data_IF_492612427009
#
_entry.id   IF_492612427009
#
_cell.length_a   1.000
_cell.length_b   1.000
_cell.length_c   1.000
_cell.angle_alpha   90.00
_cell.angle_beta   90.00
_cell.angle_gamma   90.00
#
_symmetry.space_group_name_H-M   'P 1'
#
loop_
_entity.id
_entity.type
_entity.pdbx_description
1 polymer ?
#
# COMPACT_ATOMS: atom_id res chain seq x y z
N UNK A 1 14.80 1.28 -15.92
CA UNK A 1 14.36 -0.44 -14.89
C UNK A 1 14.11 -0.47 -13.70
N UNK A 2 13.51 0.87 -13.58
CA UNK A 2 13.98 1.17 -11.88
C UNK A 2 12.23 1.69 -11.18
N UNK A 3 11.10 1.54 -12.48
CA UNK A 3 9.36 2.13 -11.20
C UNK A 3 9.14 0.91 -10.96
N UNK A 4 8.88 0.05 -11.21
CA UNK A 4 8.12 -1.22 -11.59
C UNK A 4 7.65 -2.25 -10.89
N UNK A 5 9.11 -2.34 -9.93
CA UNK A 5 9.42 -3.23 -8.73
C UNK A 5 8.50 -2.57 -7.19
N UNK A 6 8.59 -1.09 -7.37
CA UNK A 6 7.90 -0.38 -6.17
C UNK A 6 6.50 -0.92 -6.63
N UNK A 7 6.29 -0.44 -7.59
CA UNK A 7 4.30 -0.69 -7.86
C UNK A 7 3.89 -2.40 -7.76
N UNK A 8 5.01 -2.92 -8.36
CA UNK A 8 4.85 -4.60 -7.73
C UNK A 8 4.57 -4.60 -6.56
N UNK A 9 5.19 -3.99 -5.94
CA UNK A 9 5.03 -4.61 -4.31
C UNK A 9 3.95 -3.62 -3.34
N UNK A 10 3.62 -2.54 -4.02
CA UNK A 10 2.46 -1.59 -3.77
C UNK A 10 1.38 -2.53 -3.82
N UNK A 11 1.10 -3.19 -4.99
CA UNK A 11 0.17 -4.15 -5.54
C UNK A 11 0.24 -5.55 -4.39
N UNK A 12 1.43 -5.98 -3.94
CA UNK A 12 1.46 -7.22 -3.68
C UNK A 12 0.76 -6.55 -1.79
N UNK A 13 1.10 -5.34 -1.34
CA UNK A 13 0.47 -4.84 -0.07
C UNK A 13 -0.70 -5.25 -0.05
N UNK A 14 -1.32 -4.20 -1.04
CA UNK A 14 -2.56 -4.05 -1.28
C UNK A 14 -3.67 -5.17 -1.28
N UNK A 15 -3.03 -6.57 -1.99
CA UNK A 15 -3.28 -7.86 -2.48
C UNK A 15 -3.63 -8.59 -0.35
N UNK A 16 -2.95 -7.97 0.02
CA UNK A 16 -2.67 -8.73 1.72
C UNK A 16 -3.49 -8.18 2.39
N UNK A 17 -3.26 -6.49 2.52
CA UNK A 17 -4.46 -5.97 3.14
C UNK A 17 -5.95 -6.22 2.32
N UNK A 18 -6.61 -6.69 1.14
CA UNK A 18 -7.49 -7.23 0.98
C UNK A 18 -8.16 -8.65 1.61
N UNK A 19 -7.25 -9.65 0.99
CA UNK A 19 -6.95 -11.09 2.03
C UNK A 19 -7.26 -10.51 3.38
N UNK A 20 -6.62 -10.19 4.10
CA UNK A 20 -7.13 -9.76 5.77
C UNK A 20 -8.98 -9.29 6.06
N UNK A 21 -8.84 -8.27 5.37
CA UNK A 21 -10.19 -7.27 5.11
C UNK A 21 -11.40 -8.37 5.23
N UNK A 22 -11.16 -9.49 3.61
CA UNK A 22 -12.35 -10.56 3.48
C UNK A 22 -12.65 -11.71 4.46
N UNK A 23 -11.39 -11.84 5.27
CA UNK A 23 -11.33 -12.71 6.16
C UNK A 23 -11.97 -12.28 7.12
N UNK A 24 -11.59 -11.00 7.89
CA UNK A 24 -12.36 -10.54 8.81
C UNK A 24 -13.05 -9.34 9.31
N UNK A 25 -14.03 -9.00 7.88
CA UNK A 25 -15.00 -8.55 7.20
C UNK A 25 -15.27 -8.73 5.85
N UNK A 26 -16.58 -9.56 6.53
CA UNK A 26 -16.57 -10.21 4.91
C UNK A 26 -17.49 -9.46 3.91
N UNK A 27 -18.68 -8.31 4.85
CA UNK A 27 -19.42 -7.05 4.40
C UNK A 27 -18.47 -6.28 4.19
N UNK A 28 -17.00 -6.16 3.89
CA UNK A 28 -16.93 -5.02 3.37
C UNK A 28 -17.15 -4.39 1.64
N UNK A 29 -17.43 -3.30 1.24
CA UNK A 29 -17.65 -3.23 0.03
C UNK A 29 -16.58 -2.34 -0.58
N UNK A 30 -15.78 -1.59 0.07
CA UNK A 30 -14.77 -0.52 -0.35
C UNK A 30 -13.71 -0.49 0.63
N UNK A 31 -13.02 0.09 -0.04
CA UNK A 31 -11.58 0.24 0.30
C UNK A 31 -11.40 1.95 0.27
N UNK A 32 -10.22 1.98 1.57
CA UNK A 32 -10.34 3.80 1.38
C UNK A 32 -8.61 3.90 2.04
N UNK A 33 -7.65 3.97 1.11
CA UNK A 33 -5.90 4.05 1.05
C UNK A 33 -5.80 5.64 1.50
N UNK A 34 -5.19 5.89 2.14
CA UNK A 34 -4.33 6.91 2.67
C UNK A 34 -3.04 6.53 2.48
N UNK A 35 -2.17 7.91 1.86
CA UNK A 35 -0.83 7.57 1.37
C UNK A 35 -0.12 9.10 1.28
N UNK A 36 1.07 9.31 1.34
CA UNK A 36 1.90 10.40 1.69
C UNK A 36 2.23 10.48 -0.38
N UNK A 37 2.01 12.23 -0.76
CA UNK A 37 1.82 12.37 -1.92
C UNK A 37 3.35 12.00 -2.82
N UNK A 38 4.05 11.80 -2.09
CA UNK A 38 5.57 11.82 -2.91
C UNK A 38 5.54 11.43 -4.13
N UNK A 39 5.92 11.69 -5.14
CA UNK A 39 5.39 11.12 -6.43
C UNK A 39 6.31 10.23 -6.93
N UNK A 40 7.64 9.39 -6.34
CA UNK A 40 8.33 8.61 -6.24
C UNK A 40 7.68 6.83 -6.46
N UNK A 41 7.09 7.22 -4.90
CA UNK A 41 6.63 5.92 -4.20
C UNK A 41 5.56 5.29 -4.73
N UNK A 42 4.28 6.22 -4.62
CA UNK A 42 3.02 5.54 -4.22
C UNK A 42 2.22 6.16 -5.49
N UNK A 43 2.32 7.58 -5.51
CA UNK A 43 1.72 8.34 -7.07
C UNK A 43 2.33 8.42 -8.02
N UNK A 44 2.11 6.91 -8.46
CA UNK A 44 2.63 6.81 -10.07
C UNK A 44 2.22 6.34 -11.12
N UNK A 45 2.19 6.27 -12.39
CA UNK A 45 1.51 5.49 -13.13
C UNK A 45 0.64 4.41 -13.10
N UNK A 46 1.83 3.74 -12.95
CA UNK A 46 1.20 2.05 -12.73
C UNK A 46 0.42 1.78 -11.71
N UNK A 47 1.21 2.51 -10.45
CA UNK A 47 0.27 2.73 -9.09
C UNK A 47 -1.55 3.14 -9.25
N UNK A 48 -1.61 3.99 -10.35
CA UNK A 48 -2.57 4.79 -10.34
C UNK A 48 -3.48 4.03 -10.88
N UNK A 49 -2.72 3.31 -12.05
CA UNK A 49 -3.67 2.32 -13.05
C UNK A 49 -4.34 1.23 -12.53
N UNK A 50 -3.39 0.96 -11.66
CA UNK A 50 -4.42 -0.33 -10.33
C UNK A 50 -5.39 -0.01 -10.41
N UNK A 51 -5.58 1.08 -8.96
CA UNK A 51 -6.64 1.35 -8.87
C UNK A 51 -7.57 0.73 -9.93
N UNK A 52 -8.26 0.94 -11.03
CA UNK A 52 -9.01 1.08 -12.31
C UNK A 52 -9.25 -0.49 -11.86
N UNK A 53 -8.34 -1.19 -12.33
CA UNK A 53 -8.04 -2.79 -11.95
C UNK A 53 -8.55 -3.26 -10.32
N UNK A 54 -8.76 -2.75 -9.65
CA UNK A 54 -9.07 -2.99 -8.16
C UNK A 54 -10.26 -3.74 -8.01
N UNK A 55 -11.10 -2.91 -9.00
CA UNK A 55 -12.65 -3.88 -8.36
C UNK A 55 -12.68 -5.20 -9.17
N UNK A 56 -11.65 -5.39 -10.38
CA UNK A 56 -11.59 -6.96 -10.96
C UNK A 56 -10.50 -7.47 -10.27
N UNK A 57 -9.82 -7.36 -9.80
CA UNK A 57 -8.34 -8.29 -9.03
C UNK A 57 -8.93 -8.67 -7.54
N UNK A 58 -9.85 -7.95 -6.67
CA UNK A 58 -10.24 -7.61 -5.63
C UNK A 58 -11.25 -7.95 -4.77
N UNK A 59 -12.23 -7.77 -6.23
CA UNK A 59 -13.61 -7.56 -5.70
C UNK A 59 -14.11 -6.47 -4.91
N UNK A 60 -13.39 -5.37 -4.40
CA UNK A 60 -13.64 -4.50 -4.04
C UNK A 60 -13.43 -3.09 -4.78
N UNK A 61 -14.70 -1.89 -4.33
CA UNK A 61 -14.44 -0.66 -4.54
C UNK A 61 -13.19 0.12 -3.80
N UNK A 62 -12.01 1.32 -4.74
CA UNK A 62 -11.29 1.51 -4.38
C UNK A 62 -11.10 3.17 -4.57
N UNK A 63 -10.93 3.90 -2.93
CA UNK A 63 -10.27 5.16 -3.41
C UNK A 63 -8.91 5.26 -2.57
N UNK A 64 -8.35 6.15 -3.35
CA UNK A 64 -6.52 6.37 -2.52
C UNK A 64 -6.68 8.08 -2.84
N UNK A 65 -6.45 8.22 -1.53
CA UNK A 65 -6.01 9.96 -1.05
C UNK A 65 -4.72 10.26 -0.96
N UNK A 66 -4.27 10.60 -1.39
CA UNK A 66 -2.41 11.48 -1.06
C UNK A 66 -2.77 12.78 -0.46
N UNK A 67 -2.09 12.68 0.98
CA UNK A 67 -1.49 14.32 1.38
C UNK A 67 -0.63 14.90 0.36
N UNK A 68 -0.87 15.74 0.83
CA UNK A 68 0.69 17.48 0.10
C UNK A 68 1.92 16.57 0.68
N UNK A 69 2.97 16.46 -0.58
CA UNK A 69 4.18 16.49 0.08
C UNK A 69 4.92 17.20 0.92
N UNK A 70 5.73 16.67 1.39
CA UNK A 70 6.69 17.72 2.51
C UNK A 70 5.20 18.06 3.82
N UNK A 71 4.28 17.92 3.84
CA UNK A 71 3.01 17.99 5.25
C UNK A 71 3.03 16.69 5.86
N UNK A 72 3.73 17.20 6.95
CA UNK A 72 3.05 15.87 8.15
C UNK A 72 3.70 14.69 7.94
N UNK A 73 4.00 14.24 9.03
CA UNK A 73 4.44 12.53 9.40
C UNK A 73 3.05 12.08 9.56
N UNK A 74 2.53 11.04 9.26
CA UNK A 74 0.99 10.58 9.07
C UNK A 74 0.84 10.09 10.58
N UNK A 75 -0.25 9.40 10.96
CA UNK A 75 -0.22 7.93 11.81
C UNK A 75 0.87 7.16 11.44
N UNK A 76 0.48 6.48 10.46
CA UNK A 76 1.68 5.33 10.34
C UNK A 76 3.16 5.68 10.82
N UNK A 77 3.01 6.91 10.32
CA UNK A 77 4.85 7.49 10.48
C UNK A 77 5.00 7.14 12.42
N UNK A 78 4.02 7.58 13.01
CA UNK A 78 4.19 7.46 14.65
C UNK A 78 4.52 6.15 14.86
N UNK A 79 3.91 5.10 14.21
CA UNK A 79 3.55 3.49 14.63
C UNK A 79 5.02 2.64 13.93
N UNK A 80 5.16 3.46 12.81
CA UNK A 80 6.42 2.91 12.65
C UNK A 80 7.83 3.41 13.08
N UNK A 81 7.76 4.81 13.76
CA UNK A 81 8.66 5.09 14.77
C UNK A 81 8.82 3.96 15.67
N UNK A 82 7.79 3.98 16.61
CA UNK A 82 7.43 3.52 17.58
C UNK A 82 8.36 2.23 17.54
N UNK A 83 7.68 1.25 16.70
CA UNK A 83 8.24 0.00 16.16
C UNK A 83 9.99 -0.19 15.82
N UNK A 84 10.26 0.88 15.19
CA UNK A 84 11.86 0.87 15.13
C UNK A 84 12.70 1.63 15.86
N UNK A 85 11.95 2.19 16.95
CA UNK A 85 12.55 2.67 18.04
C UNK A 85 12.93 1.60 19.29
N UNK A 86 11.91 0.65 19.46
CA UNK A 86 11.94 -0.37 20.29
C UNK A 86 12.49 -1.70 19.20
N UNK A 87 12.97 -1.69 17.99
CA UNK A 87 13.48 -2.51 17.93
C UNK A 87 15.33 -2.02 17.63
N UNK A 88 15.35 -1.11 17.75
CA UNK A 88 16.93 -0.28 17.47
C UNK A 88 17.17 -0.67 19.46
N UNK A 89 16.15 -0.46 20.34
CA UNK A 89 16.74 -0.45 21.25
C UNK A 89 17.03 -1.84 21.68
N UNK A 90 16.31 -3.18 21.56
CA UNK A 90 16.58 -4.55 21.59
C UNK A 90 17.83 -4.63 21.09
N UNK A 91 18.19 -4.03 19.55
CA UNK A 91 19.08 -4.68 18.96
C UNK A 91 20.74 -4.20 19.50
N UNK A 92 20.77 -3.05 20.29
CA UNK A 92 21.67 -2.32 20.51
C UNK A 92 21.73 -2.58 22.38
N UNK A 93 20.73 -2.74 23.28
CA UNK A 93 21.35 -3.53 24.62
C UNK A 93 21.56 -5.04 24.76
N UNK A 94 22.04 -5.70 23.86
CA UNK A 94 22.39 -7.24 23.16
C UNK A 94 21.86 -8.08 23.91
N UNK A 95 20.20 -7.80 24.87
CA UNK A 95 19.80 -8.36 25.67
C UNK A 95 19.19 -9.78 24.78
N UNK A 96 19.92 -10.76 24.93
CA UNK A 96 18.97 -12.20 24.58
C UNK A 96 19.40 -12.53 23.60
N UNK A 97 19.57 -12.19 22.43
CA UNK A 97 19.26 -13.02 21.30
C UNK A 97 19.20 -12.38 20.09
N UNK A 98 18.86 -10.90 20.14
CA UNK A 98 18.02 -10.06 19.41
C UNK A 98 19.13 -9.54 18.28
N UNK A 99 19.46 -9.93 17.28
CA UNK A 99 20.45 -9.66 16.40
C UNK A 99 19.93 -9.38 14.95
N UNK A 100 19.12 -8.43 15.19
CA UNK A 100 18.35 -8.23 14.23
C UNK A 100 19.16 -7.00 12.89
N UNK A 101 19.46 -7.74 11.92
CA UNK A 101 20.27 -7.78 10.92
C UNK A 101 19.41 -7.67 9.77
N UNK A 102 18.52 -8.46 9.60
CA UNK A 102 17.76 -8.87 8.44
C UNK A 102 16.10 -8.25 8.60
N UNK A 103 15.94 -8.32 7.12
CA UNK A 103 14.64 -8.29 7.35
C UNK A 103 13.39 -9.10 8.44
N UNK A 104 13.80 -10.41 7.97
CA UNK A 104 13.15 -11.73 8.68
C UNK A 104 13.82 -11.58 10.23
N UNK A 105 14.93 -11.03 10.62
CA UNK A 105 15.13 -10.81 12.44
C UNK A 105 14.33 -9.57 12.33
N UNK A 106 13.99 -8.78 11.77
CA UNK A 106 13.24 -7.62 12.35
C UNK A 106 11.37 -8.10 12.28
N UNK A 107 11.32 -8.69 11.35
CA UNK A 107 9.77 -9.11 11.68
C UNK A 107 9.04 -10.33 12.81
N UNK A 108 10.33 -10.88 13.01
CA UNK A 108 10.30 -12.17 13.97
C UNK A 108 10.77 -11.50 15.61
N UNK A 109 11.09 -10.48 15.36
CA UNK A 109 11.41 -9.73 16.56
C UNK A 109 9.94 -9.32 17.04
N UNK A 110 9.17 -8.34 15.69
CA UNK A 110 8.05 -7.59 15.90
C UNK A 110 6.74 -8.59 16.03
N UNK A 111 7.09 -10.19 15.88
CA UNK A 111 6.03 -10.96 15.78
C UNK A 111 5.87 -11.42 17.36
N UNK A 112 7.35 -11.62 18.43
CA UNK A 112 7.80 -12.59 19.03
C UNK A 112 7.09 -11.09 20.42
N UNK A 113 7.62 -9.56 19.71
CA UNK A 113 7.01 -8.40 20.21
C UNK A 113 5.59 -8.64 21.13
N UNK A 114 4.68 -9.01 19.88
CA UNK A 114 3.37 -8.67 19.67
C UNK A 114 2.47 -10.38 20.09
N UNK A 115 3.60 -11.28 20.34
CA UNK A 115 3.32 -12.10 21.44
C UNK A 115 2.63 -11.90 22.92
N UNK A 116 1.87 -11.11 22.74
CA UNK A 116 0.94 -10.83 24.55
C UNK A 116 0.32 -11.92 24.85
N UNK A 117 0.36 -13.16 24.49
CA UNK A 117 -0.78 -14.10 25.18
C UNK A 117 -0.76 -14.12 26.51
N UNK A 118 0.12 -13.49 27.83
CA UNK A 118 -0.37 -12.92 28.61
C UNK A 118 -1.39 -11.74 28.94
N UNK A 119 -1.59 -11.01 28.14
CA UNK A 119 -2.27 -9.93 28.48
C UNK A 119 -3.88 -10.22 27.96
N UNK A 120 -4.26 -11.41 27.43
CA UNK A 120 -6.01 -11.69 26.62
C UNK A 120 -5.84 -10.73 25.45
N UNK A 121 -5.50 -10.02 25.20
CA UNK A 121 -5.57 -8.79 24.21
C UNK A 121 -4.93 -9.04 22.77
N UNK A 122 -5.29 -9.19 21.76
CA UNK A 122 -4.43 -9.03 20.66
C UNK A 122 -3.52 -7.95 19.99
N UNK A 123 -2.55 -7.89 19.71
CA UNK A 123 -1.47 -6.82 19.70
C UNK A 123 -2.61 -5.95 18.59
N UNK A 124 -2.60 -4.52 18.76
CA UNK A 124 -2.76 -3.60 18.47
C UNK A 124 -2.05 -3.38 16.90
N UNK A 125 -1.07 -4.09 17.12
CA UNK A 125 0.04 -3.45 15.46
C UNK A 125 0.44 -5.80 14.76
N UNK A 126 -0.36 -5.59 13.16
CA UNK A 126 0.03 -6.92 12.66
C UNK A 126 0.79 -6.37 12.11
N UNK A 127 1.93 -7.23 11.93
CA UNK A 127 3.46 -6.98 10.84
C UNK A 127 2.95 -8.80 9.52
N UNK A 128 4.03 -8.11 8.76
CA UNK A 128 3.94 -9.12 7.69
C UNK A 128 4.92 -9.07 7.18
N UNK A 129 5.84 -10.32 6.56
CA UNK A 129 7.06 -10.54 6.12
C UNK A 129 6.70 -10.74 4.75
N UNK A 130 7.28 -9.69 3.75
CA UNK A 130 6.76 -9.88 2.27
C UNK A 130 8.65 -10.25 1.51
N UNK A 131 9.22 -11.50 1.19
CA UNK A 131 9.98 -11.87 0.91
C UNK A 131 9.97 -11.19 -0.77
N UNK A 132 10.57 -10.19 -1.48
CA UNK A 132 11.15 -10.04 -2.85
C UNK A 132 10.68 -10.73 -3.68
N UNK A 133 11.60 -11.64 -3.86
CA UNK A 133 11.33 -12.98 -4.68
C UNK A 133 10.13 -13.22 -4.65
N UNK A 134 9.43 -13.65 -3.38
CA UNK A 134 7.88 -14.10 -3.68
C UNK A 134 6.95 -12.68 -4.49
N UNK A 135 7.14 -11.68 -4.27
CA UNK A 135 6.54 -10.79 -5.09
C UNK A 135 6.58 -10.56 -6.22
N UNK A 136 7.99 -10.39 -6.94
CA UNK A 136 8.21 -10.54 -8.10
C UNK A 136 7.58 -12.02 -8.97
N UNK A 137 8.04 -13.05 -8.28
CA UNK A 137 7.60 -14.39 -8.72
C UNK A 137 5.71 -14.67 -8.92
N UNK A 138 4.74 -13.93 -7.77
CA UNK A 138 3.70 -13.89 -8.16
C UNK A 138 3.05 -12.95 -8.93
N UNK A 139 3.64 -11.85 -9.08
CA UNK A 139 2.92 -10.63 -9.61
C UNK A 139 3.39 -9.66 -10.61
N UNK A 140 4.71 -10.29 -10.89
CA UNK A 140 6.05 -9.51 -12.07
C UNK A 140 4.84 -10.08 -12.85
N UNK A 141 5.04 -11.03 -13.94
CA UNK A 141 4.52 -11.11 -14.85
C UNK A 141 3.00 -10.87 -15.08
N UNK A 142 2.25 -10.77 -14.39
CA UNK A 142 0.38 -10.13 -14.87
C UNK A 142 0.53 -9.00 -14.68
N UNK A 143 1.33 -7.58 -14.18
CA UNK A 143 1.54 -6.91 -13.95
C UNK A 143 2.20 -5.97 -14.95
N UNK A 144 3.52 -6.86 -15.80
CA UNK A 144 4.32 -6.23 -16.44
C UNK A 144 3.52 -6.77 -18.18
N UNK A 145 2.69 -7.68 -18.39
CA UNK A 145 1.40 -7.91 -19.16
C UNK A 145 1.07 -6.67 -19.32
N UNK A 146 0.63 -6.00 -18.26
CA UNK A 146 -0.84 -5.14 -17.94
C UNK A 146 -0.12 -3.96 -18.24
N UNK A 147 0.91 -3.81 -17.59
CA UNK A 147 1.92 -2.73 -18.53
C UNK A 147 1.89 -2.11 -20.18
N UNK A 148 2.37 -3.10 -20.50
CA UNK A 148 2.42 -3.35 -22.05
C UNK A 148 0.77 -3.04 -22.49
N UNK A 149 -0.08 -4.06 -21.87
CA UNK A 149 -1.68 -3.59 -22.57
C UNK A 149 -1.96 -2.50 -22.56
N UNK A 150 -1.50 -1.50 -20.97
CA UNK A 150 -1.68 -0.24 -21.08
C UNK A 150 -0.71 1.07 -21.55
N UNK A 151 0.31 0.76 -22.39
CA UNK A 151 0.97 1.22 -22.37
C UNK A 151 1.00 2.75 -22.80
N UNK A 152 -0.22 2.82 -24.06
CA UNK A 152 -0.41 4.09 -24.60
C UNK A 152 -1.46 4.90 -23.48
N UNK A 153 -1.79 4.33 -22.60
CA UNK A 153 -2.68 4.94 -21.76
C UNK A 153 -2.22 5.88 -20.63
N UNK A 154 -1.56 7.20 -20.38
CA UNK A 154 -0.63 7.70 -20.13
C UNK A 154 -1.79 8.45 -19.23
N UNK A 155 -1.46 8.96 -17.62
CA UNK A 155 -1.85 9.45 -16.89
C UNK A 155 -1.53 10.70 -16.71
N UNK A 156 -1.69 11.51 -17.50
CA UNK A 156 -0.81 13.18 -17.36
C UNK A 156 -1.24 14.27 -16.27
N UNK A 157 -0.40 14.92 -15.84
CA UNK A 157 -0.97 15.52 -14.80
C UNK A 157 -1.41 14.89 -13.35
N UNK A 158 -1.38 13.65 -13.18
CA UNK A 158 -2.05 13.44 -11.92
C UNK A 158 -0.77 13.99 -10.37
N UNK A 159 -0.09 14.45 -10.81
CA UNK A 159 0.95 15.02 -9.46
C UNK A 159 -0.32 16.02 -8.84
N UNK A 160 -1.20 17.19 -9.38
CA UNK A 160 -2.31 18.19 -9.11
C UNK A 160 -3.19 17.83 -8.42
N UNK A 161 -3.39 15.73 -8.50
CA UNK A 161 -4.59 15.70 -7.43
C UNK A 161 -4.72 15.03 -6.35
N UNK A 162 -4.89 14.95 -5.17
CA UNK A 162 -5.15 14.49 -4.06
C UNK A 162 -5.95 13.70 -3.79
N UNK A 163 -6.69 12.88 -4.79
CA UNK A 163 -7.88 11.78 -4.27
C UNK A 163 -8.08 11.29 -5.83
N UNK A 164 -7.98 10.42 -5.72
CA UNK A 164 -8.60 9.39 -6.84
C UNK A 164 -9.45 8.14 -6.31
N UNK A 165 -10.50 7.82 -7.63
CA UNK A 165 -11.84 6.83 -7.17
C UNK A 165 -11.74 5.85 -8.70
N UNK A 166 -11.87 4.80 -8.10
CA UNK A 166 -12.23 4.05 -9.60
C UNK A 166 -13.65 3.59 -9.72
N UNK A 167 -13.88 4.32 -10.61
CA UNK A 167 -15.55 3.85 -11.23
C UNK A 167 -15.75 3.00 -12.00
N UNK A 168 -17.25 2.05 -11.76
CA UNK A 168 -17.38 0.83 -12.13
C UNK A 168 -17.72 0.55 -14.09
N UNK A 169 -17.12 1.61 -14.22
CA UNK A 169 -17.51 1.93 -16.11
C UNK A 169 -16.13 1.98 -16.38
N UNK A 170 -15.59 1.61 -15.62
CA UNK A 170 -13.53 2.09 -15.71
C UNK A 170 -12.43 3.24 -15.95
N UNK A 171 -13.73 4.42 -15.78
CA UNK A 171 -12.98 5.21 -15.65
C UNK A 171 -12.50 5.79 -14.04
N UNK A 172 -11.74 7.13 -13.69
CA UNK A 172 -10.70 6.95 -12.82
C UNK A 172 -11.41 8.83 -12.15
N UNK A 173 -11.96 8.44 -11.45
CA UNK A 173 -12.36 10.14 -10.79
C UNK A 173 -11.38 10.66 -9.90
N UNK A 174 -11.00 12.08 -9.96
CA UNK A 174 -10.00 12.72 -9.61
C UNK A 174 -10.03 13.98 -9.03
N UNK A 175 -9.59 14.41 -7.83
CA UNK A 175 -10.10 15.54 -7.17
C UNK A 175 -8.79 16.26 -6.81
N UNK A 176 -8.29 17.87 -6.99
CA UNK A 176 -7.55 18.12 -6.72
C UNK A 176 -7.45 18.44 -5.08
N UNK A 177 -8.17 18.24 -4.24
CA UNK A 177 -8.33 18.86 -2.64
C UNK A 177 -9.52 17.41 -2.41
N UNK A 178 -9.38 16.79 -1.22
CA UNK A 178 -10.79 15.88 -0.82
C UNK A 178 -11.74 16.69 -0.98
N UNK A 179 -11.87 18.01 -0.51
CA UNK A 179 -13.27 18.78 -0.23
C UNK A 179 -13.69 19.41 -1.70
N UNK A 180 -13.01 19.22 -2.47
CA UNK A 180 -13.35 19.79 -3.68
C UNK A 180 -14.89 19.12 -4.38
N UNK A 181 -15.78 20.00 -4.63
CA UNK A 181 -16.85 19.31 -5.62
C UNK A 181 -16.62 19.47 -6.78
N UNK A 182 -15.08 19.77 -7.22
CA UNK A 182 -15.13 19.54 -9.05
C UNK A 182 -14.05 18.50 -9.12
N UNK A 183 -14.68 17.32 -10.02
CA UNK A 183 -14.11 15.92 -10.27
C UNK A 183 -13.64 15.84 -11.92
N UNK A 184 -12.77 15.56 -12.06
CA UNK A 184 -11.88 16.01 -13.33
C UNK A 184 -12.13 13.81 -13.49
N UNK A 185 -11.64 13.39 -14.91
CA UNK A 185 -12.04 12.06 -15.36
C UNK A 185 -10.66 11.40 -16.01
N UNK A 186 -10.15 10.60 -15.61
CA UNK A 186 -9.56 9.66 -16.93
C UNK A 186 -10.16 8.57 -17.60
N UNK A 187 -10.35 8.26 -18.43
CA UNK A 187 -11.19 7.07 -19.44
C UNK A 187 -10.27 6.55 -20.28
N UNK A 188 -10.22 4.97 -20.02
CA UNK A 188 -9.35 4.17 -20.64
C UNK A 188 -10.14 3.71 -21.29
N UNK A 189 -9.80 3.43 -23.17
CA UNK A 189 -10.32 3.26 -23.91
C UNK A 189 -10.90 1.84 -23.54
N UNK A 190 -12.01 1.22 -23.94
CA UNK A 190 -12.51 -0.16 -23.98
C UNK A 190 -11.53 -1.00 -25.40
#
# INVERSE_FOLDING_TARGET
MGMDHNSTFVYAAQRRIVEFLKENYPLVKKISYVSDGAASHFKNNNTIKNLIYHKKDFGLQTAWTFSAAGHGKSQCDGIGATVKATATRAALQGSSGANIQTALDFWNFTFDANDRSDLNEPSPIESYFMPTERVDKLFREKLEKRWKDDANIKLTGIRKYHQFTSLPDGRLSCRTVFTSSKEFYFRFKS
#
